data_IF_674655102691
#
_entry.id   IF_674655102691
#
_cell.length_a   1.000
_cell.length_b   1.000
_cell.length_c   1.000
_cell.angle_alpha   90.00
_cell.angle_beta   90.00
_cell.angle_gamma   90.00
#
_symmetry.space_group_name_H-M   'P 1'
#
loop_
_entity.id
_entity.type
_entity.pdbx_description
1 polymer ?
#
# COMPACT_ATOMS: atom_id res chain seq x y z
N UNK A 1 -16.13 19.33 -26.97
CA UNK A 1 -16.14 20.37 -25.91
C UNK A 1 -14.99 20.27 -25.38
N UNK A 2 -14.11 19.27 -24.73
CA UNK A 2 -13.11 19.13 -23.41
C UNK A 2 -12.17 19.81 -24.70
N UNK A 3 -11.67 19.40 -26.02
CA UNK A 3 -10.54 19.86 -27.00
C UNK A 3 -11.07 20.80 -27.31
N UNK A 4 -11.50 21.81 -26.83
CA UNK A 4 -11.99 23.48 -27.33
C UNK A 4 -11.64 24.11 -26.09
N UNK A 5 -11.90 23.37 -24.99
CA UNK A 5 -11.46 24.06 -23.46
C UNK A 5 -9.93 23.73 -23.20
N UNK A 6 -9.29 22.51 -23.85
CA UNK A 6 -8.05 23.12 -23.77
C UNK A 6 -7.28 23.91 -24.86
N UNK A 7 -7.85 23.79 -26.19
CA UNK A 7 -7.30 24.82 -26.93
C UNK A 7 -7.37 26.21 -26.55
N UNK A 8 -8.47 26.81 -25.79
CA UNK A 8 -8.62 27.73 -24.84
C UNK A 8 -7.72 28.03 -23.91
N UNK A 9 -7.19 26.94 -22.98
CA UNK A 9 -6.15 27.25 -21.62
C UNK A 9 -5.13 27.08 -22.48
N UNK A 10 -4.32 26.52 -23.39
CA UNK A 10 -3.10 26.45 -23.87
C UNK A 10 -2.98 28.13 -24.54
N UNK A 11 -4.01 28.42 -25.56
CA UNK A 11 -4.40 29.74 -25.75
C UNK A 11 -3.81 30.95 -24.80
N UNK A 12 -4.35 30.67 -23.64
CA UNK A 12 -4.60 31.96 -22.60
C UNK A 12 -3.12 32.04 -21.71
N UNK A 13 -2.62 30.15 -21.41
CA UNK A 13 -1.01 30.53 -21.17
C UNK A 13 -0.43 31.11 -22.19
N UNK A 14 -0.01 31.01 -23.49
CA UNK A 14 1.10 31.31 -24.15
C UNK A 14 0.55 32.94 -24.60
N UNK A 15 -0.27 33.14 -24.40
CA UNK A 15 -0.40 34.85 -24.72
C UNK A 15 -0.68 35.64 -23.47
N UNK A 16 0.61 36.31 -23.35
CA UNK A 16 1.20 37.14 -22.32
C UNK A 16 0.29 38.44 -22.47
N UNK A 17 -0.92 39.10 -23.24
CA UNK A 17 -1.20 39.50 -23.84
C UNK A 17 -2.29 39.87 -22.50
N UNK A 18 -2.97 38.52 -22.75
CA UNK A 18 -4.81 38.23 -21.92
C UNK A 18 -4.70 37.60 -20.39
N UNK A 19 -4.08 39.11 -19.46
CA UNK A 19 -3.91 39.20 -18.63
C UNK A 19 -5.25 39.06 -17.85
N UNK A 20 -5.68 38.24 -16.50
CA UNK A 20 -6.87 37.79 -15.81
C UNK A 20 -8.03 36.75 -16.76
N UNK A 21 -7.56 36.03 -17.53
CA UNK A 21 -7.86 35.43 -18.43
C UNK A 21 -9.46 34.72 -16.97
N UNK A 22 -8.98 34.31 -16.24
CA UNK A 22 -10.13 33.41 -15.62
C UNK A 22 -11.02 34.43 -15.45
N UNK A 23 -11.07 35.65 -14.89
CA UNK A 23 -11.99 37.10 -14.32
C UNK A 23 -12.63 37.06 -15.40
N UNK A 24 -12.18 37.20 -16.61
CA UNK A 24 -13.02 37.33 -18.09
C UNK A 24 -13.79 36.40 -18.78
N UNK A 25 -13.26 35.34 -18.18
CA UNK A 25 -14.12 34.38 -18.39
C UNK A 25 -15.49 33.44 -17.91
N UNK A 26 -15.08 33.67 -16.72
CA UNK A 26 -15.83 33.52 -15.19
C UNK A 26 -17.02 34.79 -15.16
N UNK A 27 -16.30 36.18 -15.53
CA UNK A 27 -17.79 37.36 -15.94
C UNK A 27 -18.80 37.09 -16.89
N UNK A 28 -17.83 36.85 -18.01
CA UNK A 28 -18.64 36.22 -19.31
C UNK A 28 -19.65 35.14 -19.38
N UNK A 29 -19.69 34.02 -18.69
CA UNK A 29 -20.30 32.89 -18.59
C UNK A 29 -20.87 32.42 -17.68
N UNK A 30 -20.67 32.91 -16.10
CA UNK A 30 -21.29 32.70 -15.21
C UNK A 30 -22.48 32.49 -14.72
N UNK A 31 -23.12 33.81 -15.54
CA UNK A 31 -24.45 33.88 -15.34
C UNK A 31 -25.43 33.22 -15.96
N UNK A 32 -25.27 32.75 -17.30
CA UNK A 32 -25.75 31.92 -18.18
C UNK A 32 -25.71 30.35 -17.34
N UNK A 33 -26.56 29.40 -17.09
CA UNK A 33 -26.71 28.20 -16.70
C UNK A 33 -26.22 27.23 -17.50
N UNK A 34 -26.17 27.09 -18.62
CA UNK A 34 -26.02 26.59 -19.92
C UNK A 34 -24.82 26.56 -19.98
N UNK A 35 -23.80 27.64 -20.09
CA UNK A 35 -22.79 28.05 -19.77
C UNK A 35 -21.62 27.22 -18.95
N UNK A 36 -21.81 27.29 -17.53
CA UNK A 36 -21.41 26.38 -16.44
C UNK A 36 -20.71 25.25 -16.94
N UNK A 37 -21.17 24.47 -17.45
CA UNK A 37 -20.70 22.89 -17.47
C UNK A 37 -19.29 23.21 -18.62
N UNK A 38 -18.78 24.39 -19.62
CA UNK A 38 -17.86 24.29 -20.36
C UNK A 38 -16.81 24.80 -20.10
N UNK A 39 -17.75 26.39 -19.01
CA UNK A 39 -16.70 27.06 -18.27
C UNK A 39 -16.05 26.51 -17.12
N UNK A 40 -16.10 25.26 -16.49
CA UNK A 40 -15.74 24.53 -15.37
C UNK A 40 -14.93 23.35 -16.12
N UNK A 41 -14.98 23.22 -17.67
CA UNK A 41 -14.34 22.26 -18.38
C UNK A 41 -13.03 23.20 -18.49
N UNK A 42 -12.63 24.78 -19.15
CA UNK A 42 -11.65 25.15 -19.00
C UNK A 42 -10.91 25.72 -17.60
N UNK A 43 -11.57 25.79 -16.44
CA UNK A 43 -11.58 26.21 -15.63
C UNK A 43 -10.53 24.79 -14.75
N UNK A 44 -10.71 23.53 -15.37
CA UNK A 44 -10.35 22.31 -14.61
C UNK A 44 -8.95 21.95 -15.54
N UNK A 45 -9.21 22.27 -16.70
CA UNK A 45 -7.93 22.27 -17.86
C UNK A 45 -6.78 23.30 -17.91
N UNK A 46 -7.24 24.31 -17.17
CA UNK A 46 -6.31 25.57 -17.58
C UNK A 46 -5.13 25.23 -16.28
N UNK A 47 -5.22 24.80 -15.18
CA UNK A 47 -4.06 24.77 -13.78
C UNK A 47 -3.13 23.52 -14.57
N UNK A 48 -4.63 22.38 -15.25
CA UNK A 48 -3.29 21.06 -15.76
C UNK A 48 -2.23 21.47 -16.69
N UNK A 49 -2.26 22.28 -17.70
CA UNK A 49 -1.50 22.79 -18.65
C UNK A 49 -0.67 23.43 -18.36
N UNK A 50 -0.63 24.17 -17.14
CA UNK A 50 0.59 24.94 -16.35
C UNK A 50 1.82 23.77 -16.88
N UNK A 51 1.86 22.91 -16.25
CA UNK A 51 2.89 21.71 -16.23
C UNK A 51 2.94 20.81 -16.97
N UNK A 52 1.83 21.33 -18.32
CA UNK A 52 2.31 20.42 -19.43
C UNK A 52 3.67 20.30 -20.32
N UNK A 53 3.84 18.91 -20.69
CA UNK A 53 5.21 18.92 -21.44
C UNK A 53 5.40 19.38 -22.43
N UNK A 54 4.11 19.15 -23.40
CA UNK A 54 3.71 19.38 -24.76
C UNK A 54 3.45 21.35 -25.24
N UNK A 55 3.26 22.05 -24.41
CA UNK A 55 3.16 23.39 -23.84
C UNK A 55 4.73 24.04 -24.11
N UNK A 56 5.74 23.46 -23.52
CA UNK A 56 6.89 24.02 -23.16
C UNK A 56 7.02 25.16 -22.65
N UNK A 57 6.27 25.74 -22.10
CA UNK A 57 6.15 27.15 -20.99
C UNK A 57 7.87 27.54 -20.37
N UNK A 58 8.39 28.60 -20.56
CA UNK A 58 9.38 28.49 -19.99
C UNK A 58 9.12 28.81 -18.14
N UNK A 59 10.46 28.71 -17.42
CA UNK A 59 10.13 28.53 -15.83
C UNK A 59 9.23 29.91 -15.64
N UNK A 60 10.29 31.47 -16.23
CA UNK A 60 9.87 32.24 -15.63
C UNK A 60 8.38 32.72 -15.97
N UNK A 61 7.59 32.21 -17.16
CA UNK A 61 6.76 32.74 -17.78
C UNK A 61 5.73 31.83 -16.53
N UNK A 62 5.95 30.87 -16.29
CA UNK A 62 5.04 29.54 -15.26
C UNK A 62 4.97 30.04 -14.10
N UNK A 63 5.94 30.80 -13.65
CA UNK A 63 5.56 31.60 -12.37
C UNK A 63 4.87 32.92 -12.45
N UNK A 64 4.65 33.99 -13.32
CA UNK A 64 3.76 34.67 -14.13
C UNK A 64 2.45 34.26 -13.88
N UNK A 65 1.78 33.12 -14.45
CA UNK A 65 0.72 32.47 -14.69
C UNK A 65 0.81 31.85 -13.07
N UNK A 66 0.89 31.11 -12.00
CA UNK A 66 0.71 30.34 -11.09
C UNK A 66 0.37 31.17 -10.30
N UNK A 67 1.49 32.48 -9.92
CA UNK A 67 0.56 34.25 -9.38
C UNK A 67 -0.22 34.59 -9.90
N UNK A 68 -1.01 34.87 -11.47
CA UNK A 68 -2.00 35.44 -11.84
C UNK A 68 -2.77 34.38 -11.63
N UNK A 69 -3.09 32.77 -11.53
CA UNK A 69 -3.90 32.37 -11.08
C UNK A 69 -4.73 32.13 -9.95
N UNK A 70 -2.98 32.38 -8.74
CA UNK A 70 -3.59 32.01 -7.13
C UNK A 70 -4.05 33.44 -7.05
N UNK A 71 -3.89 34.57 -7.52
CA UNK A 71 -4.71 35.91 -7.50
C UNK A 71 -6.40 35.46 -7.64
N UNK A 72 -6.48 35.02 -8.93
CA UNK A 72 -8.13 34.93 -9.30
C UNK A 72 -8.53 33.43 -8.32
N UNK A 73 -7.91 32.58 -7.62
CA UNK A 73 -8.70 31.70 -7.14
C UNK A 73 -9.75 31.55 -6.45
N UNK A 74 -9.94 33.06 -5.78
CA UNK A 74 -10.99 33.01 -4.38
C UNK A 74 -12.30 33.97 -6.18
N UNK A 75 -12.12 33.98 -7.00
CA UNK A 75 -13.33 34.12 -7.77
C UNK A 75 -13.49 32.83 -8.38
N UNK A 76 -12.97 31.97 -8.70
CA UNK A 76 -13.12 30.41 -9.03
C UNK A 76 -13.73 29.79 -7.75
N UNK A 77 -13.74 29.51 -6.75
CA UNK A 77 -13.60 28.50 -5.39
C UNK A 77 -15.31 29.43 -5.54
N UNK A 78 -15.67 30.95 -5.77
CA UNK A 78 -16.61 31.47 -5.65
C UNK A 78 -17.57 31.04 -6.68
N UNK A 79 -17.39 30.80 -7.70
CA UNK A 79 -18.05 30.14 -8.93
C UNK A 79 -18.25 28.44 -8.04
N UNK A 80 -17.40 27.91 -7.93
CA UNK A 80 -17.50 26.65 -7.41
C UNK A 80 -18.93 26.58 -6.73
N UNK A 81 -19.08 27.30 -5.69
CA UNK A 81 -19.85 27.59 -4.12
C UNK A 81 -20.91 27.62 -5.01
N UNK A 82 -21.43 29.35 -5.74
CA UNK A 82 -22.45 29.49 -6.38
C UNK A 82 -22.74 28.30 -7.92
N UNK A 83 -22.19 27.27 -8.28
CA UNK A 83 -22.33 26.37 -9.16
C UNK A 83 -22.98 25.36 -8.17
N UNK A 84 -22.60 24.79 -7.12
CA UNK A 84 -23.07 24.18 -6.16
C UNK A 84 -24.65 24.32 -5.70
N UNK A 85 -24.91 25.97 -4.96
CA UNK A 85 -26.41 26.28 -4.91
C UNK A 85 -27.10 26.52 -6.26
N UNK A 86 -26.79 26.30 -7.33
CA UNK A 86 -27.90 26.67 -8.04
C UNK A 86 -28.14 24.54 -8.97
N UNK A 87 -27.53 24.20 -8.87
CA UNK A 87 -27.52 22.71 -9.67
C UNK A 87 -26.80 21.61 -8.51
N UNK A 88 -26.71 21.65 -7.38
CA UNK A 88 -26.20 20.82 -6.42
C UNK A 88 -26.75 19.78 -6.43
N UNK A 89 -27.64 19.70 -6.89
CA UNK A 89 -28.57 18.09 -7.00
C UNK A 89 -28.74 17.18 -8.07
N UNK A 90 -27.20 17.96 -9.38
CA UNK A 90 -27.39 17.76 -10.45
C UNK A 90 -25.38 16.70 -10.52
N UNK A 91 -25.69 15.59 -10.25
CA UNK A 91 -24.70 14.70 -10.07
C UNK A 91 -23.31 14.93 -11.08
N UNK A 92 -23.75 15.10 -11.78
CA UNK A 92 -22.84 15.43 -13.10
C UNK A 92 -22.46 17.01 -13.35
N UNK A 93 -22.68 17.95 -12.44
CA UNK A 93 -22.05 19.29 -12.12
C UNK A 93 -21.70 18.95 -11.28
N UNK A 94 -21.74 17.79 -9.78
CA UNK A 94 -20.87 18.13 -8.92
C UNK A 94 -19.76 17.26 -9.37
N UNK A 95 -19.79 16.36 -9.94
CA UNK A 95 -18.72 15.94 -10.99
C UNK A 95 -17.83 16.53 -11.22
N UNK A 96 -18.03 17.88 -12.02
CA UNK A 96 -16.89 19.06 -12.82
C UNK A 96 -16.88 19.78 -11.84
N UNK A 97 -17.49 20.26 -10.82
CA UNK A 97 -16.81 20.99 -9.61
C UNK A 97 -15.80 20.25 -8.52
N UNK A 98 -16.23 19.01 -8.52
CA UNK A 98 -15.01 18.56 -7.67
C UNK A 98 -14.04 18.48 -8.35
N UNK A 99 -13.57 17.86 -9.54
CA UNK A 99 -12.62 17.89 -10.79
C UNK A 99 -11.87 19.10 -10.71
N UNK A 100 -12.67 20.23 -11.16
CA UNK A 100 -12.03 21.61 -11.21
C UNK A 100 -11.56 21.93 -10.01
N UNK A 101 -11.94 21.90 -8.26
CA UNK A 101 -11.75 21.85 -7.29
C UNK A 101 -10.12 21.37 -7.14
N UNK A 102 -10.23 19.60 -7.45
CA UNK A 102 -8.66 18.87 -7.46
C UNK A 102 -7.71 19.58 -8.26
N UNK A 103 -7.88 20.07 -9.45
CA UNK A 103 -7.30 20.71 -10.46
C UNK A 103 -6.40 21.72 -9.76
N UNK A 104 -7.49 22.93 -9.44
CA UNK A 104 -7.15 23.65 -8.64
C UNK A 104 -6.12 23.64 -7.10
N UNK A 105 -6.53 22.90 -6.39
CA UNK A 105 -5.18 22.21 -5.48
C UNK A 105 -4.12 20.95 -5.89
N UNK A 106 -4.02 20.68 -6.77
CA UNK A 106 -3.08 20.46 -7.54
C UNK A 106 -1.96 21.52 -7.81
N UNK A 107 -2.55 22.37 -8.45
CA UNK A 107 -1.59 23.87 -8.93
C UNK A 107 -1.02 24.40 -7.56
N UNK A 108 -1.56 23.98 -6.51
CA UNK A 108 -0.68 24.32 -5.20
C UNK A 108 -1.62 26.14 -4.79
N UNK A 109 -2.51 26.67 -5.26
CA UNK A 109 -2.77 28.39 -5.57
C UNK A 109 -4.31 28.26 -4.70
N UNK A 110 -4.54 27.38 -3.93
CA UNK A 110 -5.98 27.56 -2.97
C UNK A 110 -5.16 27.93 -1.95
N UNK A 111 -6.18 29.13 -1.34
CA UNK A 111 -6.06 29.38 0.19
C UNK A 111 -6.45 28.44 1.12
N UNK A 112 -5.42 27.95 1.49
CA UNK A 112 -5.68 26.69 2.78
C UNK A 112 -6.55 27.37 4.34
N UNK A 113 -6.49 28.36 4.62
CA UNK A 113 -7.40 28.88 5.48
C UNK A 113 -8.81 29.22 5.50
N UNK A 114 -8.97 30.02 3.97
CA UNK A 114 -10.29 29.74 3.25
C UNK A 114 -11.28 28.65 3.30
N UNK A 115 -10.48 27.73 2.47
CA UNK A 115 -10.82 26.56 2.18
C UNK A 115 -11.16 25.43 3.48
N UNK A 116 -10.37 25.48 4.81
CA UNK A 116 -10.89 24.73 5.61
C UNK A 116 -12.08 25.30 6.20
N UNK A 117 -12.57 26.27 6.09
CA UNK A 117 -13.99 26.98 6.39
C UNK A 117 -14.89 26.95 5.34
N UNK A 118 -14.50 26.33 4.28
CA UNK A 118 -15.54 26.43 3.04
C UNK A 118 -16.44 25.36 3.34
N UNK A 119 -18.11 24.90 2.36
CA UNK A 119 -18.97 24.38 2.00
C UNK A 119 -18.46 23.20 1.60
N UNK A 120 -17.61 23.74 0.52
CA UNK A 120 -17.06 22.85 -0.74
C UNK A 120 -16.81 21.49 0.30
N UNK A 121 -15.76 22.01 1.01
CA UNK A 121 -14.92 20.84 1.99
C UNK A 121 -15.88 19.64 2.52
N UNK A 122 -16.64 20.18 3.39
CA UNK A 122 -18.01 19.46 4.07
C UNK A 122 -18.88 18.84 2.98
N UNK A 123 -18.95 19.65 1.94
CA UNK A 123 -19.93 18.56 0.77
C UNK A 123 -19.08 17.28 0.09
N UNK A 124 -17.69 17.49 -0.06
CA UNK A 124 -16.86 16.36 -0.33
C UNK A 124 -16.93 15.25 0.34
N UNK A 125 -16.77 15.57 2.26
CA UNK A 125 -17.03 14.00 2.95
C UNK A 125 -18.88 14.09 3.21
N UNK A 126 -19.21 14.91 2.84
CA UNK A 126 -20.70 14.53 2.98
C UNK A 126 -21.34 13.22 1.89
N UNK A 127 -20.56 13.51 0.35
CA UNK A 127 -20.71 13.40 -0.64
C UNK A 127 -20.10 11.41 -0.61
N UNK A 128 -19.12 11.41 0.27
CA UNK A 128 -18.16 10.17 0.32
C UNK A 128 -19.00 9.29 1.66
N UNK A 129 -19.66 10.03 2.28
CA UNK A 129 -20.29 9.02 3.30
C UNK A 129 -22.01 8.32 2.71
N UNK A 130 -22.21 8.60 1.98
CA UNK A 130 -23.52 8.83 1.17
C UNK A 130 -23.72 7.19 0.60
N UNK A 131 -24.15 5.96 1.23
CA UNK A 131 -24.38 4.86 -0.04
C UNK A 131 -24.90 4.92 -1.45
N UNK A 132 -25.99 6.27 -1.51
CA UNK A 132 -26.57 6.27 -2.65
C UNK A 132 -25.65 6.84 -3.59
N UNK A 133 -24.40 7.33 -3.47
CA UNK A 133 -23.60 7.99 -4.25
C UNK A 133 -23.28 7.27 -5.20
N UNK A 134 -23.18 7.88 -6.86
CA UNK A 134 -22.56 6.86 -8.20
C UNK A 134 -20.78 6.67 -7.60
N UNK A 135 -20.71 5.52 -8.14
CA UNK A 135 -18.99 5.03 -8.79
C UNK A 135 -18.49 6.59 -9.17
N UNK A 136 -18.84 7.47 -10.07
CA UNK A 136 -18.48 8.27 -10.65
C UNK A 136 -18.52 9.50 -9.70
N UNK A 137 -19.55 9.80 -9.27
CA UNK A 137 -19.08 10.70 -8.01
C UNK A 137 -18.27 10.82 -6.99
N UNK A 138 -18.64 9.51 -6.30
CA UNK A 138 -17.47 9.10 -5.38
C UNK A 138 -15.93 9.15 -6.18
N UNK A 139 -15.59 8.80 -7.19
CA UNK A 139 -14.33 8.38 -7.71
C UNK A 139 -13.94 10.42 -7.65
N UNK A 140 -14.75 11.49 -8.39
CA UNK A 140 -14.53 12.58 -8.49
C UNK A 140 -14.29 13.17 -6.80
N UNK A 141 -14.77 13.24 -6.00
CA UNK A 141 -15.07 13.55 -4.89
C UNK A 141 -13.49 12.90 -3.98
N UNK A 142 -13.44 11.45 -4.39
CA UNK A 142 -12.22 10.83 -3.58
C UNK A 142 -10.55 11.83 -4.35
N UNK A 143 -10.91 11.73 -5.40
CA UNK A 143 -9.85 12.43 -6.59
C UNK A 143 -9.42 13.72 -5.14
N UNK A 144 -10.68 14.52 -5.80
CA UNK A 144 -10.09 15.65 -5.13
C UNK A 144 -9.94 15.68 -3.44
N UNK A 145 -10.37 14.82 -2.86
CA UNK A 145 -9.59 14.54 -1.50
C UNK A 145 -8.26 14.26 -1.43
N UNK A 146 -7.91 13.39 -1.78
CA UNK A 146 -6.38 12.98 -2.30
C UNK A 146 -5.71 14.13 -2.99
N UNK A 147 -6.11 15.03 -3.98
CA UNK A 147 -5.58 16.45 -3.99
C UNK A 147 -5.49 17.13 -3.48
N UNK A 148 -6.70 17.39 -2.46
CA UNK A 148 -6.18 18.76 -0.90
C UNK A 148 -5.45 17.59 0.11
N UNK A 149 -5.29 16.85 0.57
CA UNK A 149 -4.10 15.82 1.38
C UNK A 149 -2.85 16.74 0.34
N UNK A 150 -2.55 16.32 -0.34
CA UNK A 150 -1.42 16.37 -1.32
C UNK A 150 -0.69 17.35 -1.34
N UNK A 151 -1.93 19.05 -1.73
CA UNK A 151 -1.44 20.14 -1.52
C UNK A 151 -0.49 20.45 -0.24
N UNK A 152 -0.67 19.89 0.77
CA UNK A 152 -0.33 20.08 2.11
C UNK A 152 0.93 19.88 1.85
N UNK A 153 2.30 20.82 1.45
CA UNK A 153 3.46 20.56 1.44
C UNK A 153 4.06 20.59 3.02
N UNK A 154 3.45 21.29 3.72
CA UNK A 154 3.91 21.45 4.85
C UNK A 154 2.69 21.61 5.74
N UNK A 155 2.73 20.53 6.70
CA UNK A 155 1.39 21.02 7.59
C UNK A 155 1.32 21.68 8.86
N UNK A 156 2.46 22.51 9.19
CA UNK A 156 2.40 23.68 10.16
C UNK A 156 1.59 24.89 9.70
N UNK A 157 1.96 25.21 8.18
CA UNK A 157 1.47 26.50 7.32
C UNK A 157 0.33 25.84 7.14
N UNK A 158 0.25 24.88 6.86
CA UNK A 158 -1.70 24.61 6.37
C UNK A 158 -2.35 23.84 7.69
N UNK A 159 -2.21 24.21 9.00
CA UNK A 159 -2.76 23.31 9.86
C UNK A 159 -4.39 23.52 10.12
N UNK A 160 -4.96 24.54 9.62
CA UNK A 160 -6.63 24.43 9.48
C UNK A 160 -7.05 23.64 8.70
N UNK A 161 -6.69 23.56 7.17
CA UNK A 161 -6.84 22.48 6.36
C UNK A 161 -6.87 21.12 6.66
N UNK A 162 -5.43 20.85 6.94
CA UNK A 162 -5.00 19.46 7.61
C UNK A 162 -5.92 18.96 8.55
N UNK A 163 -6.51 20.08 9.51
CA UNK A 163 -7.10 19.30 10.57
C UNK A 163 -8.37 19.00 10.59
N UNK A 164 -9.28 19.32 9.46
CA UNK A 164 -10.45 19.45 8.49
C UNK A 164 -10.61 18.33 7.92
N UNK A 165 -9.29 18.08 6.90
CA UNK A 165 -9.53 16.88 5.86
C UNK A 165 -8.69 15.81 7.01
N UNK A 166 -8.21 15.83 8.07
CA UNK A 166 -7.68 14.85 8.60
C UNK A 166 -8.93 14.15 9.52
N UNK A 167 -10.16 15.35 10.53
CA UNK A 167 -11.26 14.76 10.61
C UNK A 167 -12.24 14.22 9.72
N UNK A 168 -12.05 14.50 8.54
CA UNK A 168 -13.65 14.70 7.57
C UNK A 168 -13.17 13.14 7.01
N UNK A 169 -11.84 12.85 6.72
CA UNK A 169 -11.36 11.00 6.70
C UNK A 169 -11.44 10.42 7.17
N UNK A 170 -11.47 10.54 8.76
CA UNK A 170 -11.66 9.71 9.65
C UNK A 170 -13.18 9.29 10.05
N UNK A 171 -14.55 10.15 9.63
CA UNK A 171 -15.78 9.86 9.55
C UNK A 171 -15.98 8.51 8.34
N UNK A 172 -15.25 8.33 7.66
CA UNK A 172 -15.38 7.71 6.24
C UNK A 172 -15.51 5.89 6.63
N UNK A 173 -14.87 5.53 7.88
CA UNK A 173 -14.83 4.51 8.19
C UNK A 173 -16.36 3.58 7.88
N UNK A 174 -17.05 4.07 8.63
CA UNK A 174 -19.16 3.53 8.34
C UNK A 174 -19.03 3.19 7.05
N UNK A 175 -18.77 4.43 6.37
CA UNK A 175 -18.83 4.14 4.49
C UNK A 175 -18.44 3.18 4.14
N UNK A 176 -16.86 3.30 4.26
CA UNK A 176 -15.83 2.15 3.60
C UNK A 176 -16.67 0.63 4.21
N UNK A 177 -16.76 0.55 5.27
CA UNK A 177 -17.61 -0.65 5.93
C UNK A 177 -18.89 -1.39 4.48
N UNK A 178 -19.85 -0.58 4.61
CA UNK A 178 -21.19 -0.10 3.46
C UNK A 178 -20.24 -0.77 2.31
N UNK A 179 -19.28 0.14 1.90
CA UNK A 179 -18.94 -0.31 0.33
C UNK A 179 -18.50 -1.21 0.44
N UNK A 180 -17.58 -1.99 1.27
CA UNK A 180 -17.10 -4.00 1.65
C UNK A 180 -18.36 -4.60 1.52
N UNK A 181 -19.61 -4.15 2.28
CA UNK A 181 -21.07 -5.41 2.95
C UNK A 181 -21.62 -5.40 1.29
N UNK A 182 -21.65 -4.11 0.75
CA UNK A 182 -22.21 -4.12 -0.86
C UNK A 182 -21.23 -4.89 -1.87
N UNK A 183 -20.16 -5.22 -1.75
CA UNK A 183 -18.98 -6.01 -2.63
C UNK A 183 -18.91 -4.44 -3.94
N UNK A 184 -19.17 -3.42 -3.36
CA UNK A 184 -18.60 -2.00 -4.18
C UNK A 184 -17.08 -1.61 -4.28
N UNK A 185 -16.39 -2.76 -5.23
CA UNK A 185 -14.70 -2.36 -4.98
C UNK A 185 -14.51 -1.13 -5.62
N UNK A 186 -14.96 -0.28 -6.27
CA UNK A 186 -14.37 0.76 -6.87
C UNK A 186 -14.57 1.92 -5.76
N UNK A 187 -15.60 1.99 -4.51
CA UNK A 187 -15.57 2.74 -3.50
C UNK A 187 -14.23 2.19 -2.36
N UNK A 188 -14.40 1.12 -2.53
CA UNK A 188 -13.36 0.32 -1.93
C UNK A 188 -12.06 0.72 -2.14
N UNK A 189 -11.72 0.86 -3.31
CA UNK A 189 -10.05 1.05 -3.65
C UNK A 189 -10.16 2.72 -3.08
N UNK A 190 -11.30 3.46 -4.00
CA UNK A 190 -11.29 4.91 -3.48
C UNK A 190 -10.76 5.46 -2.06
N UNK A 191 -11.79 5.18 -0.69
CA UNK A 191 -11.28 4.98 0.20
C UNK A 191 -10.26 4.93 0.67
N UNK A 192 -9.07 3.91 -0.11
CA UNK A 192 -7.89 3.10 0.37
C UNK A 192 -6.99 3.73 -0.14
N UNK A 193 -7.34 4.44 -1.02
CA UNK A 193 -6.61 5.72 -1.89
C UNK A 193 -6.69 7.25 -0.83
N UNK A 194 -7.92 7.42 -0.44
CA UNK A 194 -8.10 8.06 0.93
C UNK A 194 -7.10 8.16 1.58
N UNK A 195 -7.08 6.90 2.52
CA UNK A 195 -6.69 6.63 3.59
C UNK A 195 -5.10 6.77 3.39
N UNK A 196 -4.48 6.15 2.45
CA UNK A 196 -3.06 6.28 2.57
C UNK A 196 -2.93 7.56 1.99
N UNK A 197 -3.30 8.57 1.37
CA UNK A 197 -2.65 9.38 0.71
C UNK A 197 -2.92 10.32 2.34
N UNK A 198 -3.81 9.88 2.81
CA UNK A 198 -3.81 10.81 4.80
C UNK A 198 -2.81 10.25 5.41
N UNK A 199 -2.09 9.15 5.17
CA UNK A 199 -1.39 8.69 6.07
C UNK A 199 0.31 9.26 5.01
N UNK A 200 0.36 9.49 4.15
CA UNK A 200 1.20 10.19 3.43
C UNK A 200 1.46 11.44 3.61
N UNK A 201 0.55 12.40 3.45
CA UNK A 201 0.22 13.86 4.33
C UNK A 201 0.93 13.73 5.78
N UNK A 202 0.27 12.77 6.66
CA UNK A 202 0.94 13.37 7.75
C UNK A 202 2.10 12.28 8.08
N UNK A 203 2.50 11.51 7.74
CA UNK A 203 3.76 10.79 7.91
C UNK A 203 4.95 11.50 8.89
N UNK A 204 5.04 12.27 8.64
CA UNK A 204 5.91 13.09 9.16
C UNK A 204 5.41 13.46 11.02
N UNK A 205 4.11 13.56 11.47
CA UNK A 205 3.22 13.53 12.23
C UNK A 205 3.40 11.96 13.20
N UNK A 206 2.74 11.80 12.00
CA UNK A 206 2.68 9.83 12.55
C UNK A 206 4.88 9.47 13.43
N UNK A 207 5.38 10.02 12.83
CA UNK A 207 6.54 9.57 13.17
C UNK A 207 6.94 10.37 14.27
N UNK A 208 6.79 11.49 14.60
CA UNK A 208 7.34 12.32 15.53
C UNK A 208 6.83 12.84 16.16
N UNK A 209 5.37 12.44 17.00
CA UNK A 209 4.33 12.28 17.52
C UNK A 209 3.41 11.45 17.82
N UNK A 210 4.08 10.19 17.55
CA UNK A 210 2.78 8.87 17.09
C UNK A 210 1.67 9.16 18.71
N UNK A 211 0.71 8.61 17.99
CA UNK A 211 -0.54 8.89 19.06
C UNK A 211 -1.28 10.42 19.63
N UNK A 212 -0.62 11.30 19.23
CA UNK A 212 -1.21 12.71 19.47
C UNK A 212 -1.25 13.96 18.19
N UNK A 213 -2.42 14.20 18.73
CA UNK A 213 -3.05 15.44 17.60
C UNK A 213 -3.45 14.82 15.70
N UNK A 214 -2.48 15.06 15.13
CA UNK A 214 -2.04 14.43 13.70
C UNK A 214 -1.49 13.28 13.50
N UNK A 215 -0.73 13.35 14.52
CA UNK A 215 0.02 11.89 14.42
C UNK A 215 -0.80 10.40 15.56
N UNK A 216 -2.34 10.81 15.41
CA UNK A 216 -2.65 10.03 15.53
C UNK A 216 -2.82 8.45 15.58
N UNK A 217 -2.79 7.56 15.60
CA UNK A 217 -2.46 5.89 15.10
C UNK A 217 -3.85 5.55 14.27
N UNK A 218 -4.62 6.04 14.96
CA UNK A 218 -6.14 5.48 13.75
C UNK A 218 -6.07 5.80 12.50
N UNK A 219 -5.12 6.58 12.04
CA UNK A 219 -4.20 6.46 10.73
C UNK A 219 -3.90 5.01 10.15
N UNK A 220 -3.01 4.53 10.90
CA UNK A 220 -3.05 3.40 10.60
C UNK A 220 -3.89 2.33 10.89
N UNK A 221 -4.86 2.46 11.63
CA UNK A 221 -5.54 1.03 12.00
C UNK A 221 -6.66 1.26 10.98
N UNK A 222 -7.16 2.58 9.73
CA UNK A 222 -8.00 2.97 8.57
C UNK A 222 -6.92 1.65 7.83
N UNK A 223 -6.05 1.71 7.25
CA UNK A 223 -4.98 0.98 6.39
C UNK A 223 -4.98 -0.61 6.90
N UNK A 224 -4.72 -1.49 8.01
CA UNK A 224 -5.36 -2.08 8.48
C UNK A 224 -6.18 -2.77 8.62
N UNK A 225 -7.48 -2.03 8.32
CA UNK A 225 -8.85 -2.45 8.03
C UNK A 225 -9.06 -2.50 6.55
N UNK A 226 -8.37 -1.62 5.41
CA UNK A 226 -8.41 -2.41 4.40
C UNK A 226 -6.96 -3.60 3.69
N UNK A 227 -6.42 -3.49 4.58
CA UNK A 227 -5.13 -5.02 4.94
C UNK A 227 -6.17 -6.07 4.88
N UNK A 228 -7.10 -5.77 5.66
CA UNK A 228 -8.41 -7.19 6.11
C UNK A 228 -9.31 -7.47 4.80
N UNK A 229 -9.65 -6.80 4.01
CA UNK A 229 -10.00 -6.89 2.77
C UNK A 229 -10.19 -8.06 1.91
N UNK A 230 -10.49 -9.46 1.01
CA UNK A 230 -9.72 -9.94 0.66
C UNK A 230 -9.20 -9.81 -0.48
N UNK A 231 -9.85 -8.87 -1.34
CA UNK A 231 -9.01 -8.55 -2.51
C UNK A 231 -7.60 -7.73 -2.12
N UNK A 232 -6.54 -8.43 -2.94
CA UNK A 232 -5.25 -8.32 -2.66
C UNK A 232 -4.81 -6.64 -3.26
N UNK A 233 -5.61 -6.61 -4.20
CA UNK A 233 -5.05 -4.93 -4.86
C UNK A 233 -6.01 -3.87 -3.78
N UNK A 234 -6.76 -4.10 -2.66
CA UNK A 234 -6.95 -3.27 -1.86
C UNK A 234 -5.63 -2.96 -1.19
N UNK A 235 -4.85 -3.81 -0.65
CA UNK A 235 -3.85 -4.06 0.30
C UNK A 235 -2.43 -2.93 -0.07
N UNK A 236 -2.28 -3.37 -1.60
CA UNK A 236 -1.11 -3.05 -2.28
C UNK A 236 -1.34 -1.65 -2.47
N UNK A 237 -2.00 -0.71 -2.67
CA UNK A 237 -2.41 0.24 -2.51
C UNK A 237 -1.28 1.66 -1.66
N UNK A 238 -1.66 0.47 -0.51
CA UNK A 238 -0.99 1.45 0.89
C UNK A 238 0.77 1.01 0.81
N UNK A 239 1.71 0.26 0.22
CA UNK A 239 2.71 -0.44 0.25
C UNK A 239 3.55 1.00 0.27
N UNK A 240 3.47 1.85 -0.92
CA UNK A 240 4.47 2.99 -0.54
C UNK A 240 4.55 3.62 0.67
N UNK A 241 3.14 3.97 0.99
CA UNK A 241 3.40 4.71 2.57
C UNK A 241 4.00 3.94 3.45
N UNK A 242 3.67 2.43 3.52
CA UNK A 242 4.43 1.14 4.73
C UNK A 242 6.08 1.06 4.65
N UNK A 243 6.58 1.42 2.72
CA UNK A 243 7.95 1.56 2.55
C UNK A 243 8.77 2.82 3.18
N UNK A 244 7.87 4.31 2.98
CA UNK A 244 8.27 5.47 3.30
C UNK A 244 7.74 5.42 5.28
N UNK A 245 6.66 4.84 5.74
CA UNK A 245 7.01 4.39 7.41
C UNK A 245 8.28 4.13 8.11
N UNK A 246 8.38 2.40 6.97
CA UNK A 246 9.63 1.98 7.57
C UNK A 246 11.23 2.79 7.36
N UNK A 247 11.33 3.64 6.18
CA UNK A 247 12.38 4.70 5.92
C UNK A 247 12.72 5.47 6.48
N UNK A 248 11.84 6.04 7.15
CA UNK A 248 11.58 6.89 8.12
C UNK A 248 12.08 6.38 9.57
N UNK A 249 11.31 5.57 9.96
CA UNK A 249 11.48 5.04 11.56
C UNK A 249 12.76 4.30 11.79
N UNK A 250 13.55 3.96 10.20
CA UNK A 250 14.76 3.16 10.09
C UNK A 250 15.85 4.59 10.45
N UNK A 251 15.07 5.65 9.89
CA UNK A 251 16.41 6.78 10.17
C UNK A 251 16.37 7.52 11.65
N UNK A 252 15.60 7.36 12.40
CA UNK A 252 14.99 8.07 13.38
C UNK A 252 15.91 7.43 14.63
N UNK A 253 16.02 5.83 14.23
CA UNK A 253 17.13 5.15 15.02
C UNK A 253 16.46 5.11 16.19
N UNK A 254 15.28 4.96 17.29
CA UNK A 254 14.86 4.79 18.32
C UNK A 254 13.70 3.95 18.65
N UNK A 255 14.45 3.07 19.53
CA UNK A 255 14.03 2.10 20.05
C UNK A 255 12.63 1.77 20.73
N UNK A 256 12.69 3.08 21.50
CA UNK A 256 10.66 3.52 22.08
C UNK A 256 9.80 3.89 21.24
N UNK A 257 10.28 4.38 19.75
CA UNK A 257 9.43 4.89 18.84
C UNK A 257 9.11 3.69 18.22
N UNK A 258 9.80 2.58 17.77
CA UNK A 258 9.71 1.24 17.04
C UNK A 258 8.79 0.46 17.77
N UNK A 259 8.98 0.36 19.13
CA UNK A 259 8.03 -0.32 19.88
C UNK A 259 6.95 0.05 19.87
N UNK A 260 6.65 1.50 19.61
CA UNK A 260 5.30 1.97 19.59
C UNK A 260 4.44 1.24 17.98
N UNK A 261 5.08 1.19 16.97
CA UNK A 261 5.00 0.83 15.63
C UNK A 261 4.79 -0.65 15.26
N UNK A 262 5.05 -1.41 16.38
CA UNK A 262 5.63 -2.96 16.36
C UNK A 262 4.87 -3.67 16.12
N UNK A 263 3.69 -3.16 17.03
CA UNK A 263 2.07 -4.31 16.59
C UNK A 263 1.21 -3.55 15.67
N UNK A 264 1.61 -2.70 15.18
CA UNK A 264 0.67 -2.57 13.59
C UNK A 264 1.54 -3.19 12.55
N UNK A 265 2.15 -3.22 12.20
CA UNK A 265 3.33 -3.98 11.17
C UNK A 265 3.42 -5.24 11.49
N UNK A 266 3.40 -6.17 13.12
CA UNK A 266 2.88 -7.28 13.03
C UNK A 266 1.67 -7.56 12.69
N UNK A 267 0.52 -6.89 12.69
CA UNK A 267 -0.79 -6.94 12.50
C UNK A 267 -0.70 -6.47 11.14
N UNK A 268 -0.19 -6.30 10.07
CA UNK A 268 0.12 -5.80 8.41
C UNK A 268 0.78 -7.16 8.06
N UNK A 269 1.77 -7.59 8.75
CA UNK A 269 2.28 -8.79 8.18
C UNK A 269 1.34 -10.54 8.58
N UNK A 270 0.74 -10.09 9.60
CA UNK A 270 -0.53 -11.74 9.24
C UNK A 270 -1.34 -11.44 8.38
N UNK A 271 -2.16 -9.78 8.09
CA UNK A 271 -2.90 -9.57 6.53
C UNK A 271 -1.81 -10.27 5.65
N UNK A 272 -0.82 -9.72 5.44
CA UNK A 272 0.20 -9.87 4.50
C UNK A 272 0.20 -11.75 4.19
N UNK A 273 0.20 -12.25 4.86
CA UNK A 273 0.53 -13.95 5.10
C UNK A 273 -0.79 -14.24 4.77
N UNK A 274 -1.80 -13.66 4.79
CA UNK A 274 -3.04 -14.07 4.66
C UNK A 274 -3.49 -14.32 3.10
N UNK A 275 -3.03 -12.57 2.67
CA UNK A 275 -3.03 -12.55 1.46
C UNK A 275 -2.15 -12.91 0.19
N UNK A 276 -0.90 -13.91 1.26
CA UNK A 276 0.12 -14.72 -0.25
C UNK A 276 -0.50 -16.09 -0.14
N UNK A 277 -1.80 -16.38 0.33
CA UNK A 277 -2.19 -17.74 0.26
C UNK A 277 -2.84 -18.06 -0.82
N UNK A 278 -2.60 -19.37 -1.76
CA UNK A 278 -2.94 -19.48 -3.05
C UNK A 278 -3.99 -20.12 -2.49
N UNK A 279 -4.77 -20.41 -4.43
CA UNK A 279 -6.40 -21.07 -4.13
C UNK A 279 -6.45 -22.60 -3.46
N UNK A 280 -6.68 -22.68 -2.54
CA UNK A 280 -7.26 -24.40 -2.34
C UNK A 280 -6.92 -25.77 -3.09
N UNK A 281 -7.49 -25.34 -4.52
CA UNK A 281 -7.67 -26.22 -5.69
C UNK A 281 -6.73 -25.79 -6.54
N UNK A 282 -5.39 -24.69 -6.30
CA UNK A 282 -4.52 -24.96 -7.03
C UNK A 282 -3.56 -25.58 -7.36
N UNK A 283 -2.97 -26.01 -8.64
CA UNK A 283 -2.77 -27.04 -9.31
C UNK A 283 -1.22 -26.36 -9.95
N UNK A 284 -0.06 -27.17 -9.54
CA UNK A 284 1.28 -26.80 -10.06
C UNK A 284 2.59 -25.99 -8.59
N UNK A 285 2.82 -25.35 -9.19
CA UNK A 285 4.09 -24.16 -8.60
C UNK A 285 3.46 -22.99 -8.85
N UNK A 286 3.61 -21.92 -7.81
CA UNK A 286 3.10 -20.60 -7.36
C UNK A 286 3.42 -20.64 -8.69
N UNK A 287 3.05 -19.62 -9.22
CA UNK A 287 3.65 -18.32 -10.52
C UNK A 287 4.27 -17.39 -10.14
N UNK A 288 5.24 -16.53 -10.37
CA UNK A 288 5.98 -15.42 -10.36
C UNK A 288 5.67 -14.34 -11.21
N UNK A 289 5.04 -14.87 -12.37
CA UNK A 289 5.20 -13.95 -13.35
C UNK A 289 2.95 -13.30 -13.62
N UNK A 290 2.72 -13.71 -13.16
CA UNK A 290 1.26 -13.49 -12.82
C UNK A 290 0.83 -11.95 -12.05
N UNK A 291 -0.32 -11.50 -12.16
CA UNK A 291 -0.58 -10.47 -11.20
C UNK A 291 -0.47 -10.78 -10.00
N UNK A 292 -0.72 -11.95 -9.53
CA UNK A 292 -0.44 -12.65 -8.30
C UNK A 292 0.61 -12.41 -7.39
N UNK A 293 1.26 -13.26 -8.67
CA UNK A 293 2.91 -14.07 -8.20
C UNK A 293 3.91 -12.33 -8.37
N UNK A 294 3.55 -11.39 -8.71
CA UNK A 294 4.33 -9.90 -8.73
C UNK A 294 3.71 -9.62 -7.17
N UNK A 295 2.84 -9.34 -7.37
CA UNK A 295 1.86 -8.99 -5.79
C UNK A 295 2.40 -9.62 -4.68
N UNK A 296 2.69 -11.21 -5.01
CA UNK A 296 3.29 -11.92 -3.77
C UNK A 296 5.13 -11.50 -3.75
N UNK A 297 5.76 -11.11 -4.74
CA UNK A 297 6.66 -10.70 -4.66
C UNK A 297 7.20 -9.07 -3.95
N UNK A 298 6.29 -8.46 -4.49
CA UNK A 298 5.96 -7.06 -3.48
C UNK A 298 6.17 -7.12 -2.26
N UNK A 299 5.00 -8.16 -2.10
CA UNK A 299 5.45 -8.32 -0.20
C UNK A 299 6.37 -9.20 0.10
N UNK A 300 7.31 -9.60 -0.24
CA UNK A 300 8.33 -10.32 0.20
C UNK A 300 9.29 -9.30 0.32
N UNK A 301 9.17 -8.36 -0.85
CA UNK A 301 10.31 -6.98 -0.15
C UNK A 301 9.80 -6.02 0.58
N UNK A 302 8.41 -5.92 0.52
CA UNK A 302 7.77 -4.97 2.03
C UNK A 302 8.26 -5.26 3.51
N UNK A 303 8.26 -6.79 3.44
CA UNK A 303 8.08 -7.37 4.17
C UNK A 303 9.92 -7.41 4.88
N UNK A 304 10.93 -7.62 4.19
CA UNK A 304 12.40 -7.50 4.06
C UNK A 304 12.85 -5.70 4.82
N UNK A 305 12.02 -5.10 4.52
CA UNK A 305 12.21 -3.57 4.63
C UNK A 305 11.23 -3.12 6.10
N UNK A 306 10.23 -3.66 6.28
CA UNK A 306 9.90 -3.43 7.63
C UNK A 306 10.00 -4.78 8.67
N UNK A 307 10.93 -5.42 8.62
CA UNK A 307 10.54 -6.73 9.87
C UNK A 307 11.96 -6.08 10.41
N UNK A 308 12.85 -5.20 10.64
CA UNK A 308 13.48 -4.81 11.45
C UNK A 308 12.43 -3.63 12.81
N UNK A 309 11.32 -3.60 12.54
CA UNK A 309 10.31 -3.08 13.42
C UNK A 309 9.84 -3.97 13.96
N UNK A 310 9.48 -5.21 13.73
CA UNK A 310 9.23 -6.52 15.09
C UNK A 310 10.21 -7.41 15.44
N UNK A 311 11.54 -7.08 15.13
CA UNK A 311 12.45 -8.15 15.06
C UNK A 311 12.06 -9.82 14.27
N UNK A 312 13.47 -9.81 13.57
CA UNK A 312 13.39 -10.74 12.73
C UNK A 312 13.57 -12.70 13.06
N UNK A 313 14.01 -12.32 14.71
CA UNK A 313 13.81 -13.64 14.89
C UNK A 313 12.54 -14.16 15.67
N UNK A 314 11.56 -12.84 16.42
CA UNK A 314 10.62 -13.13 17.08
C UNK A 314 9.66 -13.31 16.31
N UNK A 315 9.41 -12.98 14.94
CA UNK A 315 8.44 -13.17 13.44
C UNK A 315 8.81 -14.08 13.55
N UNK A 316 10.07 -15.14 12.79
CA UNK A 316 10.05 -16.31 12.41
C UNK A 316 9.71 -17.33 13.15
N UNK A 317 10.60 -16.93 14.89
CA UNK A 317 9.58 -18.27 15.47
C UNK A 317 7.97 -18.15 15.92
N UNK A 318 7.22 -17.06 15.63
CA UNK A 318 6.11 -16.87 15.38
C UNK A 318 5.39 -17.28 14.17
N UNK A 319 5.69 -17.01 13.34
CA UNK A 319 5.30 -17.96 11.53
C UNK A 319 5.67 -19.22 11.77
N UNK A 320 6.89 -20.09 12.75
CA UNK A 320 6.71 -21.25 12.72
C UNK A 320 5.95 -22.24 13.71
N UNK A 321 5.67 -21.03 14.60
CA UNK A 321 4.92 -21.81 15.93
C UNK A 321 3.53 -21.72 15.05
N UNK A 322 2.77 -21.16 13.92
CA UNK A 322 1.64 -21.40 13.76
C UNK A 322 1.55 -22.97 12.87
N UNK A 323 2.42 -22.83 12.16
CA UNK A 323 2.44 -24.23 11.67
C UNK A 323 2.50 -25.48 12.12
N UNK A 324 3.09 -25.44 13.63
CA UNK A 324 3.04 -26.65 14.43
C UNK A 324 1.66 -26.65 15.01
N UNK A 325 0.79 -25.83 15.66
CA UNK A 325 -0.50 -25.49 16.00
C UNK A 325 -1.84 -26.19 15.30
N UNK A 326 -2.48 -26.77 15.19
CA UNK A 326 -3.53 -27.26 14.44
C UNK A 326 -3.89 -28.06 12.95
N UNK A 327 -2.56 -28.40 12.46
CA UNK A 327 -2.58 -28.82 11.33
C UNK A 327 -3.08 -28.15 9.91
N UNK A 328 -2.30 -27.00 9.60
CA UNK A 328 -3.02 -26.05 8.84
C UNK A 328 -3.09 -26.48 7.52
N UNK A 329 -4.06 -26.26 6.76
CA UNK A 329 -4.28 -26.32 5.15
C UNK A 329 -2.69 -26.02 4.75
N UNK A 330 -2.83 -27.12 3.21
CA UNK A 330 -1.77 -26.65 2.45
C UNK A 330 -1.29 -25.43 1.85
N UNK A 331 -2.26 -24.62 1.80
CA UNK A 331 -1.67 -22.82 0.87
C UNK A 331 -1.67 -22.51 2.36
N UNK A 332 -1.99 -22.71 3.66
CA UNK A 332 -1.55 -21.46 4.76
C UNK A 332 -0.62 -21.71 4.94
N UNK A 333 0.17 -22.54 5.10
CA UNK A 333 1.36 -23.71 5.25
C UNK A 333 2.60 -23.09 4.34
N UNK A 334 2.44 -22.64 3.39
CA UNK A 334 2.56 -22.55 1.79
C UNK A 334 3.30 -20.96 1.75
N UNK A 335 1.67 -20.24 2.19
CA UNK A 335 1.64 -18.74 2.48
C UNK A 335 3.09 -18.22 3.45
N UNK A 336 2.86 -19.07 4.69
CA UNK A 336 3.42 -18.47 5.91
C UNK A 336 5.59 -19.13 5.68
N UNK A 337 5.11 -20.44 4.77
CA UNK A 337 6.38 -20.83 4.31
C UNK A 337 7.26 -19.46 3.50
N UNK A 338 6.36 -18.68 2.81
CA UNK A 338 6.70 -17.68 2.21
C UNK A 338 7.46 -16.68 2.61
N UNK A 339 6.88 -16.11 3.48
CA UNK A 339 6.37 -15.04 4.46
C UNK A 339 8.38 -15.35 5.31
N UNK A 340 8.16 -16.43 5.56
CA UNK A 340 9.58 -16.66 6.56
C UNK A 340 11.05 -17.06 5.85
N UNK A 341 10.31 -17.51 4.36
CA UNK A 341 12.03 -17.54 3.07
C UNK A 341 11.96 -15.70 2.98
N UNK A 342 11.36 -15.24 3.20
CA UNK A 342 11.77 -13.39 2.91
C UNK A 342 12.35 -13.12 4.23
N UNK A 343 12.23 -13.62 5.20
CA UNK A 343 12.94 -12.40 6.71
C UNK A 343 14.14 -13.69 6.70
N UNK A 344 13.99 -14.59 6.69
CA UNK A 344 15.39 -15.96 6.77
C UNK A 344 16.70 -14.78 6.65
N UNK A 345 16.81 -14.05 5.30
CA UNK A 345 18.57 -13.79 5.18
C UNK A 345 18.49 -13.01 6.59
N UNK A 346 17.76 -12.14 7.05
CA UNK A 346 18.01 -10.66 7.87
C UNK A 346 17.94 -11.60 9.48
N UNK A 347 17.96 -13.27 9.53
CA UNK A 347 17.46 -13.42 11.12
C UNK A 347 19.82 -14.13 11.01
N UNK A 348 19.96 -12.77 11.47
CA UNK A 348 21.24 -12.94 12.35
C UNK A 348 21.99 -13.98 13.34
N UNK A 349 22.95 -14.39 12.71
CA UNK A 349 23.19 -15.40 14.06
C UNK A 349 23.79 -15.19 14.89
N UNK A 350 23.93 -14.18 15.85
CA UNK A 350 24.75 -13.20 16.44
C UNK A 350 23.69 -13.76 18.07
N UNK A 351 23.09 -14.38 18.29
CA UNK A 351 22.41 -15.02 19.35
C UNK A 351 22.76 -16.28 19.72
N UNK A 352 24.23 -16.57 19.26
CA UNK A 352 25.05 -17.40 19.79
C UNK A 352 26.23 -16.74 20.66
N UNK A 353 26.48 -15.54 21.44
CA UNK A 353 27.60 -15.09 22.31
C UNK A 353 27.28 -14.97 23.33
N UNK A 354 25.89 -15.07 24.11
CA UNK A 354 25.78 -15.22 25.50
C UNK A 354 25.37 -15.91 26.05
N UNK A 355 25.86 -17.45 26.31
CA UNK A 355 25.43 -18.49 27.53
C UNK A 355 27.17 -19.32 27.55
N UNK A 356 27.51 -18.59 27.89
CA UNK A 356 28.89 -19.56 28.78
C UNK A 356 27.97 -20.79 29.54
N UNK A 357 27.89 -22.11 28.99
CA UNK A 357 28.05 -23.06 29.25
C UNK A 357 29.13 -24.42 28.59
N UNK A 358 29.38 -24.71 29.69
CA UNK A 358 30.51 -25.66 29.83
C UNK A 358 30.73 -26.69 28.82
N UNK A 359 31.67 -27.24 28.85
CA UNK A 359 32.22 -27.98 27.32
C UNK A 359 31.49 -28.77 26.79
N UNK A 360 30.83 -29.26 25.96
CA UNK A 360 30.43 -31.01 25.08
C UNK A 360 30.66 -30.59 23.68
N UNK A 361 31.86 -31.10 23.11
CA UNK A 361 32.39 -31.66 21.93
C UNK A 361 31.88 -30.33 20.61
N UNK A 362 32.84 -30.47 19.88
CA UNK A 362 33.10 -29.16 18.71
C UNK A 362 32.17 -29.81 17.63
N UNK A 363 31.20 -28.82 17.21
CA UNK A 363 30.22 -28.72 16.40
C UNK A 363 31.33 -28.35 14.80
N UNK A 364 31.38 -28.90 13.96
CA UNK A 364 32.47 -28.59 12.89
C UNK A 364 31.31 -27.43 12.24
N UNK A 365 32.59 -26.55 11.80
CA UNK A 365 32.00 -24.77 11.27
C UNK A 365 31.82 -25.74 9.45
N UNK A 366 30.55 -24.92 8.83
CA UNK A 366 30.68 -24.53 7.46
C UNK A 366 30.07 -24.23 7.16
N UNK A 367 31.04 -22.61 6.52
CA UNK A 367 30.21 -21.55 6.36
C UNK A 367 29.46 -21.25 5.15
N UNK A 368 28.05 -20.58 5.44
CA UNK A 368 27.49 -19.83 4.52
C UNK A 368 28.20 -19.00 3.52
N UNK A 369 29.14 -19.55 2.62
CA UNK A 369 29.59 -19.20 1.79
C UNK A 369 30.86 -20.30 0.87
N UNK A 370 30.23 -21.05 0.48
CA UNK A 370 30.92 -21.85 -0.60
C UNK A 370 30.03 -22.49 -1.78
N UNK A 371 30.68 -22.19 -2.55
CA UNK A 371 30.57 -22.36 -4.44
C UNK A 371 31.01 -23.57 -4.21
N UNK A 372 30.24 -24.77 -4.39
CA UNK A 372 30.87 -25.85 -4.03
C UNK A 372 31.89 -26.21 -5.86
N UNK A 373 32.93 -26.82 -5.86
CA UNK A 373 33.73 -27.09 -6.54
C UNK A 373 33.67 -28.66 -6.56
N UNK A 374 32.96 -29.02 -8.15
CA UNK A 374 32.72 -30.77 -8.00
C UNK A 374 34.28 -31.45 -7.68
N UNK A 375 33.61 -32.45 -6.67
CA UNK A 375 35.09 -33.92 -6.90
C UNK A 375 35.34 -34.63 -5.68
N UNK A 376 34.78 -35.55 -5.17
CA UNK A 376 35.39 -36.93 -4.80
C UNK A 376 35.05 -36.99 -3.25
N UNK A 377 34.66 -38.26 -3.55
CA UNK A 377 34.31 -39.49 -2.15
C UNK A 377 34.65 -38.83 -0.56
N UNK A 378 34.24 -38.88 0.53
CA UNK A 378 34.50 -39.88 1.42
C UNK A 378 33.89 -40.00 2.79
N UNK A 379 33.39 -41.64 3.09
CA UNK A 379 32.34 -41.52 3.81
C UNK A 379 32.90 -41.02 5.44
N UNK A 380 31.92 -41.16 6.30
CA UNK A 380 31.59 -40.99 7.55
C UNK A 380 30.91 -40.08 7.94
N UNK A 381 29.50 -40.55 9.14
CA UNK A 381 29.04 -39.87 9.93
C UNK A 381 27.44 -39.51 9.83
N UNK A 382 26.87 -40.34 9.85
CA UNK A 382 25.16 -40.25 10.18
C UNK A 382 25.24 -38.93 11.72
N UNK A 383 24.77 -37.93 11.54
CA UNK A 383 24.85 -37.16 12.48
C UNK A 383 22.67 -36.69 11.59
N UNK A 384 22.01 -36.81 13.07
CA UNK A 384 20.49 -36.40 13.00
C UNK A 384 20.66 -35.39 12.03
N UNK A 385 20.04 -34.90 11.27
CA UNK A 385 19.08 -33.59 10.77
C UNK A 385 18.46 -32.46 11.64
N UNK A 386 19.08 -31.45 12.05
CA UNK A 386 18.14 -30.56 13.30
C UNK A 386 17.12 -30.10 12.50
N UNK A 387 15.82 -30.35 13.70
CA UNK A 387 14.66 -29.88 12.80
C UNK A 387 14.12 -28.71 12.26
N UNK A 388 14.89 -27.56 11.98
CA UNK A 388 14.84 -26.26 11.54
C UNK A 388 15.69 -26.26 9.88
N UNK A 389 16.25 -26.92 9.40
CA UNK A 389 16.84 -26.76 8.19
C UNK A 389 16.25 -27.98 7.36
N UNK A 390 15.45 -28.68 7.61
CA UNK A 390 14.60 -29.79 6.74
C UNK A 390 13.61 -29.07 6.26
N UNK A 391 12.46 -27.89 6.48
CA UNK A 391 11.26 -27.43 5.67
C UNK A 391 12.22 -26.18 5.37
N UNK A 392 13.62 -25.89 5.33
CA UNK A 392 13.95 -24.78 4.68
C UNK A 392 14.68 -25.30 3.36
N UNK A 393 15.61 -26.29 3.61
CA UNK A 393 16.04 -26.88 2.27
C UNK A 393 14.82 -27.29 1.55
N UNK A 394 13.95 -27.79 1.94
CA UNK A 394 12.71 -28.17 1.17
C UNK A 394 11.72 -27.56 0.37
N UNK A 395 11.59 -25.98 1.08
CA UNK A 395 10.95 -24.92 0.25
C UNK A 395 12.29 -24.30 -0.57
N UNK A 396 13.56 -24.40 -0.45
CA UNK A 396 14.26 -23.88 -1.22
C UNK A 396 14.63 -24.53 -2.63
N UNK A 397 14.52 -26.13 -2.16
CA UNK A 397 14.79 -26.84 -3.41
C UNK A 397 13.09 -27.33 -4.11
N UNK A 398 12.39 -26.84 -4.06
CA UNK A 398 11.05 -26.62 -4.00
C UNK A 398 11.33 -25.49 -5.25
N UNK A 399 11.28 -24.11 -4.47
CA UNK A 399 10.99 -23.14 -5.13
C UNK A 399 12.19 -22.48 -5.84
N UNK A 400 13.14 -22.61 -5.72
CA UNK A 400 14.14 -22.45 -6.61
C UNK A 400 15.01 -23.23 -7.59
N UNK A 401 13.99 -24.21 -8.00
CA UNK A 401 14.25 -25.22 -9.43
C UNK A 401 15.43 -25.79 -9.34
N UNK A 402 16.01 -26.43 -8.19
CA UNK A 402 17.53 -27.07 -8.15
C UNK A 402 17.13 -28.47 -8.55
N UNK A 403 16.35 -28.61 -9.65
CA UNK A 403 16.18 -30.40 -10.35
C UNK A 403 17.18 -31.10 -10.35
N UNK A 404 18.38 -31.06 -10.47
CA UNK A 404 19.12 -31.39 -10.77
C UNK A 404 19.72 -32.47 -9.50
N UNK A 405 18.81 -32.66 -8.48
CA UNK A 405 19.69 -33.61 -7.03
C UNK A 405 18.94 -34.74 -6.91
N UNK A 406 17.70 -34.44 -7.39
CA UNK A 406 16.86 -35.94 -7.32
C UNK A 406 16.18 -36.07 -8.17
N UNK A 407 16.60 -37.37 -9.69
CA UNK A 407 15.96 -37.80 -10.51
C UNK A 407 15.53 -39.03 -9.79
N UNK A 408 14.01 -39.87 -9.50
CA UNK A 408 13.53 -41.13 -9.38
C UNK A 408 12.32 -40.97 -8.32
N UNK A 409 12.40 -39.92 -7.91
CA UNK A 409 11.06 -39.96 -6.71
C UNK A 409 9.48 -39.16 -6.87
N UNK A 410 8.51 -40.08 -7.55
CA UNK A 410 7.54 -39.23 -7.70
C UNK A 410 6.87 -38.70 -6.30
N UNK A 411 6.31 -37.15 -6.87
CA UNK A 411 5.60 -36.71 -5.46
C UNK A 411 4.81 -37.35 -4.54
N UNK A 412 4.60 -38.69 -4.60
CA UNK A 412 3.54 -39.76 -3.87
C UNK A 412 4.47 -40.08 -2.47
N UNK A 413 5.85 -40.25 -2.90
CA UNK A 413 6.92 -40.88 -1.64
C UNK A 413 7.47 -39.41 -0.89
N UNK A 414 7.11 -38.26 -0.89
CA UNK A 414 6.94 -37.35 -0.24
C UNK A 414 6.16 -36.98 0.62
N UNK A 415 4.75 -36.81 0.09
CA UNK A 415 3.93 -36.47 1.44
C UNK A 415 3.84 -37.90 2.70
N UNK A 416 4.23 -39.65 2.08
CA UNK A 416 4.15 -40.54 2.73
C UNK A 416 5.13 -40.49 3.76
N UNK A 417 6.71 -39.89 3.83
CA UNK A 417 7.80 -39.48 4.60
C UNK A 417 7.74 -38.60 5.72
N UNK A 418 6.56 -37.48 5.39
CA UNK A 418 5.83 -37.23 6.16
C UNK A 418 5.06 -37.35 7.47
N UNK A 419 4.18 -38.17 6.87
CA UNK A 419 3.23 -38.68 7.52
C UNK A 419 4.26 -40.11 8.86
N UNK A 420 5.23 -40.80 8.55
CA UNK A 420 6.22 -41.66 8.58
C UNK A 420 6.35 -41.12 10.19
N UNK A 421 6.90 -39.84 10.34
CA UNK A 421 7.63 -39.16 11.22
C UNK A 421 6.30 -38.55 12.21
N UNK A 422 5.43 -37.92 12.13
CA UNK A 422 4.39 -37.60 12.74
C UNK A 422 3.75 -38.47 13.67
N UNK A 423 3.93 -40.01 13.44
CA UNK A 423 3.38 -41.11 14.74
C UNK A 423 4.53 -41.13 15.52
N UNK A 424 5.06 -40.94 16.70
CA UNK A 424 5.98 -41.05 17.79
C UNK A 424 5.42 -42.24 18.34
N UNK A 425 5.47 -43.68 17.82
CA UNK A 425 5.32 -44.94 17.94
C UNK A 425 6.90 -45.70 17.68
N UNK A 426 7.33 -45.36 18.60
CA UNK A 426 8.50 -46.37 18.58
C UNK A 426 8.65 -47.76 18.04
N UNK A 427 9.29 -48.35 17.35
CA UNK A 427 9.02 -50.09 17.19
C UNK A 427 8.47 -51.06 16.14
N UNK A 428 8.68 -50.37 14.79
CA UNK A 428 8.59 -51.71 14.07
C UNK A 428 9.69 -51.51 12.94
N UNK A 429 10.45 -52.84 12.85
CA UNK A 429 11.34 -52.64 11.79
C UNK A 429 11.03 -52.58 10.09
N UNK A 430 12.23 -51.68 9.64
CA UNK A 430 11.87 -51.27 7.90
C UNK A 430 12.27 -52.49 6.93
N UNK A 431 11.45 -53.65 7.45
CA UNK A 431 12.18 -54.78 7.05
C UNK A 431 10.71 -55.43 6.07
N UNK A 432 9.76 -54.64 5.62
CA UNK A 432 8.45 -55.37 5.13
C UNK A 432 7.89 -54.57 3.75
N UNK A 433 8.34 -53.61 2.62
CA UNK A 433 8.09 -53.92 1.47
C UNK A 433 9.04 -53.27 0.53
N UNK A 434 9.78 -54.54 0.32
CA UNK A 434 10.52 -54.65 -1.36
C UNK A 434 10.21 -55.74 -1.25
N UNK A 435 8.90 -56.69 -1.18
CA UNK A 435 8.42 -57.52 -1.60
C UNK A 435 7.38 -57.59 -2.90
N UNK A 436 7.78 -57.47 -4.18
CA UNK A 436 6.60 -57.66 -5.35
C UNK A 436 5.66 -56.15 -5.45
N UNK A 437 6.17 -55.71 -6.92
CA UNK A 437 5.59 -55.90 -7.94
C UNK A 437 6.19 -55.71 -9.57
N UNK A 438 6.17 -57.03 -10.43
CA UNK A 438 5.89 -56.34 -11.42
C UNK A 438 4.53 -56.36 -12.09
#
# INVERSE_FOLDING_TARGET
LFQLALAIADLALQMASWKGCVQTLVEKYSTDVTSLPFLLEILTVLPEEVHSRSLRIGANRRTEIIEDLAYYSSTVVSLLMTCVEKAGNDEKMLIKIFRCLGSWFNLGVLDSTFMANSKLLSLLFEVLQQDKTSSNLHEAASDCVCSALYAIENVETNLPLALQLFQGVLTLESAYHMAVAREDLDKVLNYCRVFTELCETFLDKIVCTPGQGLGDLRTLELLLICAGHPQYEVVEISFNFWYRLGEHLYKTDDAVIHSIFKAYIQRLLHALARHCQLDSDHEGVPEETDDFGEFRMRVSDLVKDLIFLVGSVECFAQLYATLKDGNPPWEVTEAVLFIMASIAKSVDHSSRTSSRAPPQHPLPVLGLGAQFPAGNRTQDGAGTPGSIQTPFFFYSCCVFGHFSLCQGLSAWCYLQFYFCFASDSASLPLTLCLGGWG
#
